data_IF_866603075784
#
_entry.id   IF_866603075784
#
_cell.length_a   1.000
_cell.length_b   1.000
_cell.length_c   1.000
_cell.angle_alpha   90.00
_cell.angle_beta   90.00
_cell.angle_gamma   90.00
#
_symmetry.space_group_name_H-M   'P 1'
#
loop_
_entity.id
_entity.type
_entity.pdbx_description
1 polymer ?
#
# COMPACT_ATOMS: atom_id res chain seq x y z
N UNK A 1 -50.29 -35.81 8.36
CA UNK A 1 -49.06 -34.93 8.21
C UNK A 1 -48.98 -34.50 9.46
N UNK A 2 -47.96 -34.11 10.39
CA UNK A 2 -47.87 -33.15 11.83
C UNK A 2 -47.38 -32.09 11.59
N UNK A 3 -48.02 -31.33 11.21
CA UNK A 3 -47.23 -29.81 11.07
C UNK A 3 -46.31 -29.51 11.92
N UNK A 4 -44.90 -29.38 11.11
CA UNK A 4 -43.90 -28.66 12.09
C UNK A 4 -44.04 -27.31 12.59
N UNK A 5 -43.99 -27.04 13.74
CA UNK A 5 -44.73 -25.36 14.61
C UNK A 5 -43.42 -24.58 13.67
N UNK A 6 -43.91 -23.82 12.37
CA UNK A 6 -43.58 -22.21 12.34
C UNK A 6 -42.52 -22.29 13.30
N UNK A 7 -42.85 -21.98 14.94
CA UNK A 7 -41.86 -21.39 15.64
C UNK A 7 -40.40 -21.91 15.52
N UNK A 8 -40.33 -23.70 14.86
CA UNK A 8 -39.34 -24.34 15.12
C UNK A 8 -38.80 -24.04 13.93
N UNK A 9 -39.17 -23.52 12.80
CA UNK A 9 -38.49 -23.31 11.69
C UNK A 9 -37.85 -22.22 11.43
N UNK A 10 -38.77 -21.12 12.13
CA UNK A 10 -38.00 -19.67 12.38
C UNK A 10 -36.47 -19.76 13.40
N UNK A 11 -36.91 -20.79 14.71
CA UNK A 11 -35.53 -20.51 15.68
C UNK A 11 -34.30 -22.03 14.73
N UNK A 12 -34.79 -22.48 13.63
CA UNK A 12 -33.50 -23.13 12.81
C UNK A 12 -32.83 -22.44 12.14
N UNK A 13 -33.42 -21.42 11.32
CA UNK A 13 -33.46 -20.50 10.94
C UNK A 13 -32.49 -19.10 11.32
N UNK A 14 -33.19 -19.21 12.00
CA UNK A 14 -32.02 -17.65 13.31
C UNK A 14 -31.15 -18.62 13.93
N UNK A 15 -30.52 -19.67 14.42
CA UNK A 15 -29.57 -20.46 14.74
C UNK A 15 -28.29 -20.82 13.60
N UNK A 16 -29.09 -20.86 12.28
CA UNK A 16 -28.24 -21.12 11.06
C UNK A 16 -27.74 -19.59 10.54
N UNK A 17 -27.91 -18.29 10.73
CA UNK A 17 -27.98 -17.28 10.77
C UNK A 17 -26.96 -16.80 11.60
N UNK A 18 -26.87 -17.35 13.10
CA UNK A 18 -25.67 -16.78 13.97
C UNK A 18 -24.48 -17.84 13.73
N UNK A 19 -24.53 -18.90 13.35
CA UNK A 19 -23.88 -20.01 12.83
C UNK A 19 -23.21 -19.16 11.27
N UNK A 20 -23.59 -18.50 10.46
CA UNK A 20 -23.08 -17.90 9.31
C UNK A 20 -22.63 -16.74 8.93
N UNK A 21 -23.03 -15.63 10.99
CA UNK A 21 -22.36 -14.75 11.19
C UNK A 21 -21.32 -14.54 12.28
N UNK A 22 -21.15 -16.20 12.43
CA UNK A 22 -19.65 -16.68 12.91
C UNK A 22 -18.51 -17.09 11.78
N UNK A 23 -18.09 -15.95 11.06
CA UNK A 23 -16.81 -16.32 10.32
C UNK A 23 -15.99 -16.14 11.50
N UNK A 24 -15.57 -17.53 11.96
CA UNK A 24 -14.10 -17.00 12.97
C UNK A 24 -12.99 -16.51 11.77
N UNK A 25 -12.31 -15.33 11.99
CA UNK A 25 -11.39 -14.33 11.57
C UNK A 25 -10.43 -15.71 11.83
N UNK A 26 -9.84 -16.44 10.85
CA UNK A 26 -9.01 -17.50 10.98
C UNK A 26 -7.79 -16.68 11.86
N UNK A 27 -7.54 -16.78 13.43
CA UNK A 27 -6.43 -16.29 13.88
C UNK A 27 -5.18 -16.97 13.05
N UNK A 28 -3.95 -16.43 12.75
CA UNK A 28 -2.46 -17.24 12.88
C UNK A 28 -1.84 -17.75 13.81
N UNK A 29 -2.47 -19.06 13.37
CA UNK A 29 -1.88 -20.15 15.00
C UNK A 29 -0.53 -20.33 14.27
N UNK A 30 0.27 -20.96 15.10
CA UNK A 30 1.67 -21.63 14.88
C UNK A 30 1.48 -22.93 14.03
N UNK A 31 2.69 -23.25 12.77
CA UNK A 31 2.43 -24.16 12.29
C UNK A 31 3.01 -24.93 12.79
N UNK A 32 3.90 -25.34 13.66
CA UNK A 32 4.75 -26.09 14.50
C UNK A 32 5.65 -25.89 15.53
N UNK A 33 6.74 -26.36 16.00
CA UNK A 33 8.04 -25.97 17.00
C UNK A 33 9.57 -26.81 16.12
N UNK A 34 10.03 -25.98 16.69
CA UNK A 34 11.76 -26.29 16.06
C UNK A 34 12.53 -26.08 17.57
N UNK A 35 13.16 -27.73 17.41
CA UNK A 35 13.87 -27.52 18.64
C UNK A 35 15.81 -27.09 18.21
N UNK A 36 15.95 -26.16 19.04
CA UNK A 36 17.01 -24.99 19.20
C UNK A 36 18.62 -25.79 19.59
N UNK A 37 19.43 -25.46 18.23
CA UNK A 37 20.34 -25.94 18.74
C UNK A 37 21.85 -25.33 19.08
N UNK A 38 22.38 -25.62 19.60
CA UNK A 38 23.66 -24.74 20.41
C UNK A 38 24.67 -24.53 19.00
N UNK A 39 24.73 -23.35 18.87
CA UNK A 39 25.68 -22.36 18.06
C UNK A 39 27.09 -23.40 18.20
N UNK A 40 27.49 -23.12 16.78
CA UNK A 40 29.17 -23.74 17.35
C UNK A 40 30.08 -22.82 17.62
N UNK A 41 31.26 -23.00 17.90
CA UNK A 41 32.08 -21.56 18.83
C UNK A 41 32.44 -20.81 17.37
N UNK A 42 32.04 -19.23 17.27
CA UNK A 42 32.34 -18.51 16.41
C UNK A 42 30.76 -18.19 15.36
N UNK A 43 30.02 -18.85 15.84
CA UNK A 43 28.70 -18.88 15.15
C UNK A 43 27.18 -17.89 16.24
N UNK A 44 26.24 -17.43 15.26
CA UNK A 44 25.66 -16.42 15.99
C UNK A 44 25.90 -15.31 16.70
N UNK A 45 25.81 -14.19 15.78
CA UNK A 45 26.62 -12.67 16.09
C UNK A 45 25.58 -12.10 16.53
N UNK A 46 25.78 -11.52 18.19
CA UNK A 46 25.17 -10.58 19.03
C UNK A 46 24.51 -9.21 18.57
N UNK A 47 24.96 -9.22 17.24
CA UNK A 47 25.07 -7.96 16.49
C UNK A 47 23.35 -7.33 16.62
N UNK A 48 23.24 -5.92 16.97
CA UNK A 48 21.59 -5.48 16.62
C UNK A 48 20.71 -6.15 17.31
N UNK A 49 21.23 -6.69 18.84
CA UNK A 49 20.32 -7.09 19.62
C UNK A 49 19.74 -8.90 19.54
N UNK A 50 20.41 -9.43 18.48
CA UNK A 50 20.12 -10.69 18.05
C UNK A 50 20.29 -11.72 19.22
N UNK A 51 19.31 -12.83 19.47
CA UNK A 51 19.47 -13.79 20.22
C UNK A 51 20.18 -14.94 19.47
N UNK A 52 20.69 -15.81 20.47
CA UNK A 52 21.05 -16.81 20.24
C UNK A 52 19.97 -18.23 20.53
N UNK A 53 20.05 -19.19 19.27
CA UNK A 53 19.42 -20.23 19.96
C UNK A 53 19.92 -20.87 21.07
N UNK A 54 19.08 -22.00 21.82
CA UNK A 54 19.04 -22.20 23.04
C UNK A 54 19.12 -24.33 22.95
N UNK A 55 20.12 -24.77 23.18
CA UNK A 55 20.04 -26.11 22.91
C UNK A 55 18.75 -26.83 23.96
N UNK A 56 18.26 -27.55 22.70
CA UNK A 56 16.39 -28.24 23.59
C UNK A 56 15.79 -27.51 23.91
N UNK A 57 15.96 -26.13 23.75
CA UNK A 57 14.51 -24.73 23.65
C UNK A 57 13.70 -25.25 22.35
N UNK A 58 12.55 -25.11 22.77
CA UNK A 58 12.00 -24.80 21.19
C UNK A 58 11.25 -23.54 21.14
N UNK A 59 11.14 -23.43 19.89
CA UNK A 59 10.57 -22.31 19.45
C UNK A 59 9.49 -22.22 18.37
N UNK A 60 8.40 -21.54 18.31
CA UNK A 60 7.18 -21.43 17.19
C UNK A 60 7.79 -20.73 16.37
N UNK A 61 7.32 -22.00 15.02
CA UNK A 61 7.17 -21.56 13.60
C UNK A 61 5.99 -21.28 13.31
N UNK A 62 5.82 -19.96 12.31
CA UNK A 62 4.52 -20.03 11.60
C UNK A 62 4.66 -19.84 10.34
N UNK A 63 3.52 -19.97 9.47
CA UNK A 63 3.77 -19.78 8.09
C UNK A 63 2.74 -18.51 7.41
N UNK A 64 2.25 -18.04 8.32
CA UNK A 64 1.13 -16.83 8.38
C UNK A 64 1.24 -15.93 9.64
N UNK A 65 0.73 -15.12 9.54
CA UNK A 65 1.06 -13.26 9.81
C UNK A 65 -0.54 -13.12 10.24
N UNK A 66 -0.50 -12.23 11.44
CA UNK A 66 -1.84 -11.72 11.63
C UNK A 66 -2.41 -10.82 10.41
N UNK A 67 -3.42 -10.68 10.24
CA UNK A 67 -4.39 -10.03 9.06
C UNK A 67 -3.82 -8.57 9.15
N UNK A 68 -3.91 -8.65 7.93
CA UNK A 68 -3.20 -6.63 7.20
C UNK A 68 -3.93 -6.60 6.99
N UNK A 69 -4.61 -4.47 7.73
CA UNK A 69 -5.12 -3.29 7.80
C UNK A 69 -4.85 -2.57 7.09
N UNK A 70 -4.94 -1.70 6.94
CA UNK A 70 -4.68 -0.24 7.05
C UNK A 70 -4.08 0.66 7.60
N UNK A 71 -3.90 -0.24 9.06
CA UNK A 71 -3.21 0.22 10.36
C UNK A 71 -2.53 -1.10 11.15
N UNK A 72 -2.01 -1.99 10.55
CA UNK A 72 -1.34 -3.38 11.02
C UNK A 72 -0.93 -3.09 11.80
N UNK A 73 -0.77 -3.65 13.19
CA UNK A 73 0.11 -3.82 14.27
C UNK A 73 0.91 -4.71 13.97
N UNK A 74 2.54 -4.05 14.61
CA UNK A 74 3.76 -4.88 14.20
C UNK A 74 4.21 -4.82 15.79
N UNK A 75 5.11 -5.89 15.55
CA UNK A 75 7.03 -5.26 16.79
C UNK A 75 8.29 -4.80 15.70
N UNK A 76 8.57 -4.15 16.08
CA UNK A 76 9.51 -3.40 14.95
C UNK A 76 11.15 -3.49 15.34
N UNK A 77 11.68 -4.40 15.17
CA UNK A 77 12.76 -4.58 15.36
C UNK A 77 14.17 -4.42 14.51
N UNK A 78 15.18 -4.35 14.86
CA UNK A 78 16.82 -3.74 14.20
C UNK A 78 17.05 -4.65 13.94
N UNK A 79 17.77 -4.82 12.25
CA UNK A 79 18.36 -4.98 11.27
C UNK A 79 19.62 -4.99 10.75
N UNK A 80 20.64 -5.65 10.80
CA UNK A 80 21.45 -5.21 9.41
C UNK A 80 21.38 -6.31 8.56
N UNK A 81 21.42 -5.45 7.14
CA UNK A 81 20.93 -6.15 5.65
C UNK A 81 22.56 -6.16 5.04
N UNK A 82 23.63 -5.63 5.47
CA UNK A 82 24.95 -5.59 5.36
C UNK A 82 25.42 -7.10 5.19
N UNK A 83 26.40 -7.29 4.48
CA UNK A 83 27.06 -8.43 3.88
C UNK A 83 28.01 -9.11 5.72
N UNK A 84 28.09 -10.11 6.22
CA UNK A 84 28.09 -10.63 7.64
C UNK A 84 27.30 -9.92 9.20
N UNK A 85 26.43 -9.42 8.70
CA UNK A 85 25.11 -9.08 9.66
C UNK A 85 24.74 -10.00 10.27
N UNK A 86 23.28 -9.84 10.72
CA UNK A 86 22.45 -10.76 10.99
C UNK A 86 21.56 -12.19 10.60
N UNK A 87 21.12 -11.80 9.11
CA UNK A 87 20.83 -12.87 8.14
C UNK A 87 22.00 -13.64 7.30
N UNK A 88 23.54 -13.39 7.64
CA UNK A 88 24.47 -13.51 6.44
C UNK A 88 24.57 -14.10 5.29
N UNK A 89 22.91 -14.11 4.52
CA UNK A 89 23.04 -14.02 2.99
C UNK A 89 22.28 -13.10 2.93
N UNK A 90 21.76 -12.43 1.28
CA UNK A 90 21.42 -11.33 0.51
C UNK A 90 20.04 -11.60 0.72
N UNK A 91 19.53 -10.42 0.26
CA UNK A 91 18.20 -10.09 0.33
C UNK A 91 17.43 -10.78 -0.03
N UNK A 92 16.27 -11.49 0.14
CA UNK A 92 15.29 -12.99 -0.56
C UNK A 92 14.61 -11.90 -1.68
N UNK A 93 14.90 -10.23 -2.41
CA UNK A 93 13.68 -10.03 -3.07
C UNK A 93 14.49 -9.45 -4.10
N UNK A 94 16.23 -9.31 -4.22
CA UNK A 94 17.24 -9.07 -5.25
C UNK A 94 18.63 -9.54 -5.11
N UNK A 95 18.67 -10.44 -4.41
CA UNK A 95 19.64 -11.43 -4.26
C UNK A 95 21.09 -10.44 -4.07
N UNK A 96 20.93 -9.53 -3.40
CA UNK A 96 21.63 -8.04 -2.83
C UNK A 96 21.73 -8.05 -1.33
N UNK A 97 23.01 -7.82 -1.05
CA UNK A 97 23.15 -6.84 0.48
C UNK A 97 23.03 -5.29 0.72
N UNK A 98 22.75 -4.61 1.46
CA UNK A 98 21.79 -3.47 1.61
C UNK A 98 22.54 -2.45 2.70
N UNK A 99 23.00 -1.24 2.22
CA UNK A 99 23.93 -0.41 3.31
C UNK A 99 22.72 -0.29 4.36
N UNK A 100 22.91 0.03 5.73
CA UNK A 100 21.95 0.68 6.99
C UNK A 100 21.43 2.01 6.76
N UNK A 101 22.10 2.81 5.85
CA UNK A 101 21.63 4.23 5.03
C UNK A 101 20.22 4.07 4.29
N UNK A 102 20.01 2.91 3.73
CA UNK A 102 18.63 2.70 3.04
C UNK A 102 17.67 2.39 3.99
N UNK A 103 16.19 3.60 3.69
CA UNK A 103 14.89 3.03 4.59
C UNK A 103 14.62 2.11 3.56
N UNK A 104 14.80 0.72 4.92
CA UNK A 104 14.35 -1.01 3.86
C UNK A 104 14.25 -1.83 5.19
N UNK A 105 13.21 -2.46 5.04
CA UNK A 105 12.62 -3.64 5.71
C UNK A 105 12.62 -5.02 5.60
N UNK A 106 12.48 -5.99 6.38
CA UNK A 106 11.99 -7.37 6.39
C UNK A 106 10.66 -7.22 6.73
N UNK A 107 10.01 -8.34 6.48
CA UNK A 107 8.53 -8.73 6.56
C UNK A 107 8.51 -10.32 7.65
N UNK A 108 7.77 -10.57 8.19
CA UNK A 108 7.33 -12.10 8.68
C UNK A 108 6.87 -12.66 7.68
N UNK A 109 7.11 -14.24 7.31
CA UNK A 109 7.32 -14.94 6.33
C UNK A 109 5.33 -15.01 5.94
N UNK A 110 4.36 -14.71 6.89
CA UNK A 110 2.88 -14.71 6.53
C UNK A 110 2.89 -13.04 5.92
N UNK A 111 3.22 -11.76 6.30
CA UNK A 111 3.25 -10.61 5.30
C UNK A 111 4.06 -10.27 4.24
N UNK A 112 5.20 -11.24 3.98
CA UNK A 112 6.08 -11.04 3.00
C UNK A 112 5.16 -11.66 1.78
N UNK A 113 4.52 -13.01 1.93
CA UNK A 113 3.32 -13.33 1.07
C UNK A 113 4.15 -13.85 -0.44
N UNK A 114 5.07 -13.94 -0.16
CA UNK A 114 5.47 -15.53 -0.84
C UNK A 114 6.09 -13.86 -2.28
N UNK A 115 6.91 -13.25 -2.00
CA UNK A 115 7.66 -12.25 -2.64
C UNK A 115 6.44 -11.30 -3.10
N UNK A 116 5.28 -11.27 -2.82
CA UNK A 116 4.12 -10.34 -3.07
C UNK A 116 4.80 -8.65 -3.08
N UNK A 117 5.19 -8.94 -1.64
CA UNK A 117 5.90 -7.13 -1.38
C UNK A 117 6.90 -7.29 -1.58
N UNK A 118 8.05 -7.43 -2.42
CA UNK A 118 9.24 -6.90 -2.96
C UNK A 118 9.26 -5.82 -3.49
N UNK A 119 9.99 -5.12 -3.30
CA UNK A 119 10.26 -3.83 -3.59
C UNK A 119 9.07 -2.82 -3.70
N UNK A 120 8.01 -3.46 -3.12
CA UNK A 120 7.07 -2.22 -3.02
C UNK A 120 7.29 -1.51 -1.61
N UNK A 121 6.54 -0.49 -1.35
CA UNK A 121 6.52 0.78 -0.10
C UNK A 121 6.33 -0.12 1.20
N UNK A 122 6.14 0.57 2.31
CA UNK A 122 5.07 0.50 3.34
C UNK A 122 5.37 1.38 4.08
N UNK A 123 4.24 2.41 4.74
CA UNK A 123 4.15 3.63 5.65
C UNK A 123 4.39 2.38 7.13
N UNK A 124 5.20 2.74 7.68
CA UNK A 124 5.97 2.25 9.21
C UNK A 124 5.35 4.11 10.12
N UNK A 125 4.09 3.42 10.88
CA UNK A 125 3.88 4.40 12.00
C UNK A 125 4.42 4.10 13.19
N UNK A 126 5.28 4.88 13.78
CA UNK A 126 6.08 4.92 15.29
C UNK A 126 6.40 5.98 15.75
N UNK A 127 6.99 6.30 17.10
CA UNK A 127 7.06 7.59 18.03
C UNK A 127 6.68 8.62 17.33
N UNK A 128 5.05 8.68 16.74
CA UNK A 128 4.54 10.03 16.27
C UNK A 128 4.81 10.32 15.35
N UNK A 129 5.60 9.50 14.45
CA UNK A 129 6.18 9.29 12.97
C UNK A 129 5.64 8.51 12.08
N UNK A 130 6.19 9.29 10.83
CA UNK A 130 5.70 7.64 9.50
C UNK A 130 6.51 7.68 8.88
N UNK A 131 6.89 6.52 8.27
CA UNK A 131 8.49 6.37 7.60
C UNK A 131 8.28 5.79 6.47
N UNK A 132 7.93 6.07 5.57
CA UNK A 132 8.14 5.17 4.20
C UNK A 132 9.45 4.45 4.27
N UNK A 133 9.23 2.90 3.87
CA UNK A 133 10.68 2.49 4.26
C UNK A 133 10.09 0.92 2.83
N UNK A 134 10.92 0.58 2.05
CA UNK A 134 10.94 -0.39 0.74
C UNK A 134 11.06 -1.88 1.60
N UNK A 135 10.63 -3.03 1.44
CA UNK A 135 10.56 -4.44 1.67
C UNK A 135 11.45 -4.94 0.81
N UNK A 136 12.96 -5.62 1.32
CA UNK A 136 13.60 -5.84 0.53
C UNK A 136 13.84 -7.56 1.33
N UNK A 137 13.52 -7.99 2.24
CA UNK A 137 13.95 -8.90 2.80
C UNK A 137 12.35 -9.65 3.33
N UNK A 138 12.82 -10.96 3.78
CA UNK A 138 12.19 -11.80 4.72
C UNK A 138 12.17 -12.32 5.83
N UNK A 139 11.69 -11.59 7.33
CA UNK A 139 12.38 -12.38 8.38
C UNK A 139 11.51 -13.96 8.50
N UNK A 140 12.44 -15.11 8.95
CA UNK A 140 11.91 -16.11 8.26
C UNK A 140 11.14 -16.18 9.52
N UNK A 141 10.05 -16.65 9.23
CA UNK A 141 9.13 -17.41 10.75
C UNK A 141 9.18 -18.79 10.77
N UNK A 142 9.36 -19.60 9.79
CA UNK A 142 9.45 -20.96 9.69
C UNK A 142 10.58 -21.56 10.08
N UNK A 143 11.59 -20.83 9.68
CA UNK A 143 12.91 -21.91 9.89
C UNK A 143 13.89 -20.92 10.63
N UNK A 144 15.31 -21.76 11.53
CA UNK A 144 16.08 -21.14 12.35
C UNK A 144 16.72 -22.18 13.11
N UNK A 145 17.78 -22.08 13.70
CA UNK A 145 18.92 -22.39 14.50
C UNK A 145 19.71 -23.30 13.65
N UNK A 146 20.17 -22.49 12.39
CA UNK A 146 20.93 -23.71 11.88
C UNK A 146 21.85 -22.44 10.96
N UNK A 147 23.04 -23.08 10.48
CA UNK A 147 23.94 -22.44 10.05
C UNK A 147 23.67 -21.21 8.70
N UNK A 148 22.06 -21.23 7.97
CA UNK A 148 21.76 -20.34 7.10
C UNK A 148 21.08 -19.30 8.04
N UNK A 149 20.36 -19.74 9.17
CA UNK A 149 19.96 -18.36 9.85
C UNK A 149 21.18 -17.62 11.07
N UNK A 150 22.33 -18.40 10.76
CA UNK A 150 23.49 -17.82 11.73
C UNK A 150 22.98 -18.59 13.57
N UNK A 151 22.22 -19.55 13.61
CA UNK A 151 21.69 -20.06 14.46
C UNK A 151 21.02 -19.03 15.88
N UNK A 152 20.65 -18.08 14.81
CA UNK A 152 19.39 -17.24 15.33
C UNK A 152 18.25 -17.78 15.44
N UNK A 153 16.99 -17.85 16.01
CA UNK A 153 15.50 -17.98 16.57
C UNK A 153 15.17 -17.75 15.79
N UNK A 154 13.96 -18.89 14.70
CA UNK A 154 13.17 -18.54 14.05
C UNK A 154 12.00 -16.97 14.58
N UNK A 155 11.99 -15.96 13.54
CA UNK A 155 11.34 -14.80 13.51
C UNK A 155 9.91 -14.61 13.99
N UNK A 156 9.63 -13.64 14.98
CA UNK A 156 7.72 -14.14 15.00
C UNK A 156 7.36 -13.68 13.92
N UNK A 157 5.88 -13.98 14.11
CA UNK A 157 4.67 -13.95 12.90
C UNK A 157 4.22 -12.69 13.03
N UNK A 158 4.66 -11.32 13.62
CA UNK A 158 4.18 -9.85 13.27
C UNK A 158 5.51 -8.97 13.45
N UNK A 159 6.68 -9.51 12.71
CA UNK A 159 7.37 -8.35 12.66
C UNK A 159 7.90 -7.84 11.61
N UNK A 160 8.16 -6.38 11.74
CA UNK A 160 8.53 -5.69 10.03
C UNK A 160 10.15 -5.39 11.10
N UNK A 161 11.04 -5.75 10.35
CA UNK A 161 12.52 -5.79 11.02
C UNK A 161 13.58 -5.04 10.02
N UNK A 162 13.72 -4.03 10.73
CA UNK A 162 14.12 -2.66 9.87
C UNK A 162 15.41 -2.04 9.97
N UNK A 163 16.17 -1.68 8.99
CA UNK A 163 17.51 -0.99 9.34
C UNK A 163 17.41 0.16 9.73
N UNK A 164 18.71 0.54 10.26
CA UNK A 164 18.99 2.20 11.19
C UNK A 164 18.69 2.96 10.63
N UNK A 165 18.55 3.51 9.55
CA UNK A 165 18.00 4.67 8.64
C UNK A 165 16.35 4.99 9.28
N UNK A 166 15.77 3.50 9.04
CA UNK A 166 14.44 3.41 9.39
C UNK A 166 14.37 4.24 10.86
N UNK A 167 14.75 3.29 11.64
CA UNK A 167 14.80 3.47 12.81
C UNK A 167 14.84 5.51 13.03
N UNK A 168 16.09 5.70 12.77
CA UNK A 168 16.69 7.52 12.59
C UNK A 168 15.45 8.50 12.45
N UNK A 169 14.73 7.53 10.99
CA UNK A 169 13.87 8.80 10.25
C UNK A 169 12.46 8.23 11.48
N UNK A 170 11.63 7.86 11.90
CA UNK A 170 11.24 7.79 13.22
C UNK A 170 11.64 7.98 14.66
N UNK A 171 12.82 8.23 14.66
CA UNK A 171 13.63 9.38 15.83
C UNK A 171 13.69 9.00 17.16
N UNK A 172 13.98 7.62 16.44
CA UNK A 172 14.42 6.36 17.96
C UNK A 172 15.78 6.02 17.94
N UNK A 173 16.43 6.57 18.46
CA UNK A 173 17.77 6.36 18.78
C UNK A 173 18.64 6.12 19.91
N UNK A 174 19.79 5.35 20.18
CA UNK A 174 20.42 4.78 21.54
C UNK A 174 19.71 3.47 21.70
N UNK A 175 19.88 3.80 23.23
CA UNK A 175 19.58 2.49 23.86
C UNK A 175 18.25 2.50 23.81
N UNK A 176 17.29 3.20 23.00
CA UNK A 176 15.59 2.93 22.89
C UNK A 176 15.35 2.26 21.99
N UNK A 177 16.41 1.56 21.05
CA UNK A 177 16.45 0.79 19.79
C UNK A 177 16.43 -0.84 20.69
N UNK A 178 15.91 -1.96 20.12
CA UNK A 178 15.71 -2.97 19.95
C UNK A 178 14.74 -3.88 19.46
N UNK A 179 13.46 -3.24 20.36
CA UNK A 179 12.24 -3.89 20.25
C UNK A 179 11.27 -2.30 20.18
N UNK A 180 10.29 -2.12 19.36
CA UNK A 180 9.09 -1.20 20.04
C UNK A 180 7.68 -1.54 19.18
N UNK A 181 6.66 -1.15 19.58
CA UNK A 181 5.09 -1.35 18.68
C UNK A 181 5.45 -0.14 17.44
N UNK A 182 4.84 -0.74 16.34
CA UNK A 182 4.28 0.11 15.36
C UNK A 182 3.34 -0.43 14.84
N UNK A 183 2.96 0.20 14.11
CA UNK A 183 1.49 0.29 12.81
C UNK A 183 2.40 0.11 11.75
N UNK A 184 1.68 -0.30 10.58
CA UNK A 184 2.12 -0.31 9.35
C UNK A 184 0.95 -0.47 8.57
N UNK A 185 1.20 -0.20 7.32
CA UNK A 185 -0.13 -0.13 6.24
C UNK A 185 1.18 -0.23 4.87
N UNK A 186 0.29 -0.96 3.83
CA UNK A 186 0.08 -0.42 2.52
C UNK A 186 0.32 1.05 2.23
N UNK A 187 1.25 1.32 1.39
CA UNK A 187 1.29 2.91 0.35
C UNK A 187 0.06 3.00 -0.01
N UNK A 188 -0.87 2.25 -0.69
CA UNK A 188 -1.97 2.43 -1.46
C UNK A 188 -3.11 2.15 -0.55
N UNK A 189 -3.97 2.54 -1.05
CA UNK A 189 -5.36 2.39 -0.24
C UNK A 189 -6.00 0.96 -0.02
N UNK A 190 -6.55 -0.03 0.60
CA UNK A 190 -7.27 -1.07 0.07
C UNK A 190 -7.98 -1.01 -0.77
N UNK A 191 -7.97 -1.60 -2.11
CA UNK A 191 -9.64 -1.50 -2.53
C UNK A 191 -11.09 -1.95 -1.92
N UNK A 192 -11.89 -0.77 -1.99
CA UNK A 192 -13.08 -0.70 -1.06
C UNK A 192 -13.95 -2.16 -2.17
N UNK A 193 -13.84 -2.38 -3.06
CA UNK A 193 -14.38 -2.91 -4.38
C UNK A 193 -14.15 -3.51 -5.72
N UNK A 194 -14.51 -4.57 -6.02
CA UNK A 194 -13.95 -4.56 -7.36
C UNK A 194 -15.29 -4.13 -8.56
N UNK A 195 -14.92 -3.28 -9.81
CA UNK A 195 -15.85 -3.22 -10.62
C UNK A 195 -15.60 -4.09 -12.25
N UNK A 196 -16.63 -4.60 -12.75
CA UNK A 196 -16.54 -5.94 -13.68
C UNK A 196 -16.85 -4.49 -15.14
N UNK A 197 -15.58 -4.68 -15.55
CA UNK A 197 -15.57 -3.73 -16.92
C UNK A 197 -16.46 -4.38 -17.91
N UNK A 198 -17.11 -3.34 -18.56
CA UNK A 198 -18.07 -3.67 -19.77
C UNK A 198 -17.29 -2.88 -21.24
N UNK A 199 -17.38 -3.68 -22.20
CA UNK A 199 -17.25 -3.20 -23.68
C UNK A 199 -17.90 -2.24 -23.59
N UNK A 200 -16.78 -0.62 -23.88
CA UNK A 200 -17.82 0.83 -24.69
C UNK A 200 -18.45 -0.19 -25.95
N UNK A 201 -20.01 0.79 -26.16
CA UNK A 201 -20.76 0.56 -27.30
C UNK A 201 -19.81 1.20 -28.43
N UNK A 202 -19.98 1.00 -30.11
CA UNK A 202 -19.66 1.43 -30.76
C UNK A 202 -19.33 3.41 -30.77
N UNK A 203 -18.21 4.16 -30.72
CA UNK A 203 -18.92 5.59 -30.38
C UNK A 203 -18.41 6.35 -29.34
N UNK A 204 -18.48 5.14 -28.05
CA UNK A 204 -18.15 5.47 -26.95
C UNK A 204 -16.35 4.80 -26.74
N UNK A 205 -16.36 5.52 -25.33
CA UNK A 205 -15.25 5.73 -24.83
C UNK A 205 -13.56 6.55 -25.64
N UNK A 206 -13.81 8.06 -25.41
CA UNK A 206 -12.62 8.83 -26.63
C UNK A 206 -11.40 8.53 -25.83
N UNK A 207 -10.43 7.49 -25.90
CA UNK A 207 -9.02 7.61 -26.23
C UNK A 207 -8.40 8.12 -26.15
N UNK A 208 -8.97 9.48 -25.51
CA UNK A 208 -7.98 10.75 -25.00
C UNK A 208 -6.64 10.32 -24.73
N UNK A 209 -5.48 11.19 -25.05
CA UNK A 209 -4.09 11.21 -24.45
C UNK A 209 -3.49 10.62 -23.04
N UNK A 210 -4.14 9.41 -22.39
CA UNK A 210 -4.04 8.47 -21.89
C UNK A 210 -4.98 7.20 -21.14
N UNK A 211 -6.10 7.60 -21.35
CA UNK A 211 -7.56 7.03 -20.87
C UNK A 211 -7.45 5.55 -21.44
N UNK A 212 -7.42 4.55 -21.09
CA UNK A 212 -7.31 2.97 -21.35
C UNK A 212 -9.26 2.83 -21.46
N UNK A 213 -9.74 2.08 -22.14
CA UNK A 213 -10.96 1.75 -22.03
C UNK A 213 -10.88 0.61 -21.58
N UNK A 214 -12.29 0.78 -21.02
CA UNK A 214 -12.77 -0.78 -19.79
C UNK A 214 -12.70 -2.07 -20.89
N UNK A 215 -11.93 -3.38 -20.20
CA UNK A 215 -12.52 -4.51 -20.78
C UNK A 215 -13.76 -5.53 -20.21
N UNK A 216 -14.09 -5.80 -21.49
CA UNK A 216 -15.16 -6.96 -21.07
C UNK A 216 -14.97 -7.74 -19.93
N UNK A 217 -15.42 -8.12 -18.84
CA UNK A 217 -15.28 -9.09 -17.84
C UNK A 217 -13.43 -8.99 -17.22
N UNK A 218 -12.21 -8.01 -17.22
CA UNK A 218 -11.77 -7.40 -16.43
C UNK A 218 -12.47 -7.11 -15.05
N UNK A 219 -11.83 -6.94 -14.10
CA UNK A 219 -11.94 -6.64 -12.59
C UNK A 219 -10.89 -5.56 -12.35
N UNK A 220 -11.78 -4.09 -12.20
CA UNK A 220 -10.85 -3.07 -11.99
C UNK A 220 -10.88 -2.94 -10.78
N UNK A 221 -10.42 -2.41 -9.58
CA UNK A 221 -10.04 -2.29 -8.09
C UNK A 221 -11.24 -0.40 -7.94
N UNK A 222 -12.06 -0.54 -7.29
CA UNK A 222 -12.43 0.61 -6.66
C UNK A 222 -12.05 1.01 -5.49
N UNK A 223 -11.99 1.79 -5.27
CA UNK A 223 -11.13 2.70 -3.62
C UNK A 223 -13.09 3.67 -3.05
N UNK A 224 -13.28 3.92 -2.28
CA UNK A 224 -14.37 5.08 -1.45
C UNK A 224 -13.23 5.88 -0.44
N UNK A 225 -11.69 5.64 -0.63
CA UNK A 225 -10.85 6.30 0.38
C UNK A 225 -9.87 6.83 -0.48
N UNK A 226 -8.62 8.02 -0.02
CA UNK A 226 -7.73 8.14 -0.99
C UNK A 226 -6.64 8.27 0.47
N UNK A 227 -5.38 7.88 -0.19
CA UNK A 227 -4.05 8.44 1.11
C UNK A 227 -4.20 9.62 2.21
N UNK A 228 -3.63 9.55 3.05
CA UNK A 228 -4.09 10.46 3.73
C UNK A 228 -3.70 11.77 3.40
N UNK A 229 -4.26 13.30 3.27
CA UNK A 229 -3.90 14.26 2.78
C UNK A 229 -2.72 14.72 4.11
N UNK A 230 -1.49 15.53 3.89
CA UNK A 230 -0.61 16.33 4.54
C UNK A 230 -0.46 17.14 3.55
N UNK A 231 1.22 17.91 4.23
CA UNK A 231 1.70 19.03 4.08
C UNK A 231 2.94 18.62 2.39
N UNK A 232 2.88 16.77 2.20
CA UNK A 232 3.77 16.43 1.55
C UNK A 232 2.68 15.12 1.21
N UNK A 233 1.53 15.43 0.47
CA UNK A 233 0.91 14.31 0.03
C UNK A 233 1.29 13.80 -1.31
N UNK A 234 2.10 12.72 -1.02
CA UNK A 234 2.76 11.80 -2.77
C UNK A 234 1.43 11.41 -3.64
N UNK A 235 1.59 12.30 -5.02
CA UNK A 235 0.43 11.32 -5.94
C UNK A 235 1.25 10.73 -7.29
N UNK A 236 0.38 10.57 -7.60
CA UNK A 236 1.36 10.13 -9.59
C UNK A 236 0.39 11.02 -10.25
N UNK A 237 1.54 12.38 -11.06
CA UNK A 237 0.59 12.97 -11.77
C UNK A 237 0.36 12.10 -13.60
N UNK A 238 -0.65 12.68 -13.82
CA UNK A 238 -0.93 11.82 -14.94
C UNK A 238 -1.85 12.96 -16.32
N UNK A 239 -1.84 12.92 -17.68
CA UNK A 239 -2.29 13.73 -18.12
C UNK A 239 -4.15 13.40 -18.70
N UNK A 240 -4.63 14.71 -18.42
CA UNK A 240 -6.14 14.87 -18.77
C UNK A 240 -6.47 16.09 -19.44
N UNK A 241 -7.38 15.63 -20.47
CA UNK A 241 -7.84 16.81 -21.33
C UNK A 241 -9.26 17.33 -20.91
N UNK A 242 -10.00 18.61 -20.59
CA UNK A 242 -10.71 19.24 -20.37
C UNK A 242 -11.46 19.96 -21.01
N UNK A 243 -11.23 19.16 -22.32
CA UNK A 243 -12.20 20.07 -23.29
C UNK A 243 -13.47 19.24 -23.55
N UNK A 244 -14.52 19.61 -24.65
CA UNK A 244 -15.65 18.93 -24.67
C UNK A 244 -15.60 17.76 -25.94
N UNK A 245 -14.24 17.41 -25.83
CA UNK A 245 -14.52 15.87 -26.50
C UNK A 245 -12.85 15.48 -26.34
N UNK A 246 -12.53 15.80 -25.05
CA UNK A 246 -11.28 14.88 -24.79
C UNK A 246 -11.81 14.13 -23.67
N UNK A 247 -11.25 14.48 -22.77
CA UNK A 247 -11.15 12.94 -21.61
C UNK A 247 -12.74 13.39 -21.20
N UNK A 248 -13.23 11.69 -20.29
CA UNK A 248 -14.34 12.29 -19.82
C UNK A 248 -15.55 12.56 -20.62
N UNK A 249 -15.92 13.61 -21.73
CA UNK A 249 -16.63 14.24 -22.60
C UNK A 249 -17.57 15.08 -21.63
N UNK A 250 -17.67 15.03 -20.84
CA UNK A 250 -18.51 15.94 -19.38
C UNK A 250 -17.92 17.14 -19.04
N UNK A 251 -18.35 17.82 -18.82
CA UNK A 251 -18.26 19.35 -18.15
C UNK A 251 -17.55 18.75 -16.75
N UNK A 252 -17.02 19.09 -16.21
CA UNK A 252 -15.94 19.18 -14.45
C UNK A 252 -17.24 19.60 -13.39
N UNK A 253 -17.20 18.86 -12.52
CA UNK A 253 -18.04 18.75 -11.79
C UNK A 253 -18.12 20.46 -10.55
N UNK A 254 -17.24 20.52 -10.14
CA UNK A 254 -16.65 21.97 -9.79
C UNK A 254 -17.62 23.23 -9.98
N UNK A 255 -17.73 23.05 -11.77
CA UNK A 255 -19.03 24.65 -11.79
C UNK A 255 -19.64 24.11 -13.14
N UNK A 256 -19.62 22.93 -13.63
CA UNK A 256 -20.43 22.20 -14.61
C UNK A 256 -19.56 23.17 -15.93
N UNK A 257 -18.67 22.77 -16.08
CA UNK A 257 -18.12 24.05 -17.51
C UNK A 257 -16.85 23.13 -18.01
N UNK A 258 -16.38 23.68 -19.47
CA UNK A 258 -15.26 23.16 -20.29
C UNK A 258 -14.17 23.28 -19.49
N UNK A 259 -12.81 23.34 -19.35
CA UNK A 259 -11.90 23.87 -19.74
C UNK A 259 -10.95 23.92 -20.75
N UNK A 260 -10.05 24.67 -20.74
CA UNK A 260 -8.68 24.86 -21.97
C UNK A 260 -7.73 23.92 -21.22
N UNK A 261 -6.62 23.38 -21.88
CA UNK A 261 -5.98 22.56 -21.19
C UNK A 261 -4.71 23.37 -21.05
N UNK A 262 -4.93 25.14 -21.70
CA UNK A 262 -3.49 26.17 -21.14
C UNK A 262 -3.80 26.09 -19.31
N UNK A 263 -5.08 25.91 -18.92
CA UNK A 263 -5.08 26.73 -17.60
C UNK A 263 -4.78 25.37 -16.87
N UNK A 264 -4.19 26.41 -15.77
CA UNK A 264 -3.74 24.85 -14.61
C UNK A 264 -4.22 24.47 -13.71
N UNK A 265 -4.90 23.45 -14.20
CA UNK A 265 -6.07 23.03 -13.61
C UNK A 265 -5.80 21.61 -13.70
N UNK A 266 -6.04 20.79 -12.09
CA UNK A 266 -6.50 19.52 -11.40
C UNK A 266 -7.86 18.92 -11.46
N UNK A 267 -8.08 17.61 -11.66
CA UNK A 267 -8.78 16.73 -10.93
C UNK A 267 -7.91 16.12 -9.55
N UNK A 268 -8.80 16.12 -9.10
CA UNK A 268 -8.69 15.01 -7.16
C UNK A 268 -9.37 13.65 -7.24
N UNK A 269 -8.39 13.13 -6.95
CA UNK A 269 -9.26 11.68 -6.68
C UNK A 269 -10.15 11.28 -5.97
N UNK A 270 -11.22 10.82 -5.72
CA UNK A 270 -12.44 11.01 -4.75
C UNK A 270 -12.25 11.25 -3.69
N UNK A 271 -11.19 10.26 -2.62
CA UNK A 271 -11.72 10.80 -1.12
C UNK A 271 -10.50 11.86 -0.80
N UNK A 272 -9.59 12.42 -1.77
CA UNK A 272 -9.09 13.81 -2.09
C UNK A 272 -10.07 14.73 -2.40
N UNK A 273 -10.62 14.87 -3.58
CA UNK A 273 -12.05 15.93 -4.19
C UNK A 273 -12.77 15.89 -2.49
N UNK A 274 -12.98 15.18 -1.56
CA UNK A 274 -13.82 15.11 -0.41
C UNK A 274 -14.92 16.39 -0.58
N UNK A 275 -15.70 15.72 -1.66
CA UNK A 275 -17.61 15.93 -1.58
C UNK A 275 -17.46 17.31 -1.71
N UNK A 276 -16.48 17.51 -3.03
CA UNK A 276 -16.94 19.64 -2.89
C UNK A 276 -15.69 20.06 -2.75
N UNK A 277 -15.45 19.81 -1.24
CA UNK A 277 -14.87 21.07 -0.26
C UNK A 277 -13.60 21.55 -1.04
N UNK A 278 -12.68 20.85 -1.72
CA UNK A 278 -11.19 20.97 -2.27
C UNK A 278 -12.06 21.90 -4.11
N UNK A 279 -13.05 21.96 -4.28
CA UNK A 279 -13.87 22.55 -5.50
C UNK A 279 -13.33 23.57 -5.79
N UNK A 280 -13.01 24.24 -6.47
CA UNK A 280 -12.06 25.56 -7.29
C UNK A 280 -11.01 26.31 -6.15
N UNK A 281 -10.32 25.52 -4.75
CA UNK A 281 -9.48 25.42 -4.29
C UNK A 281 -8.16 25.49 -5.18
N UNK A 282 -7.09 25.86 -4.94
CA UNK A 282 -5.91 25.60 -5.05
C UNK A 282 -5.01 24.80 -4.60
N UNK A 283 -4.19 23.98 -4.85
CA UNK A 283 -3.01 23.23 -4.50
C UNK A 283 -1.64 23.24 -4.83
N UNK A 284 -0.94 23.66 -3.88
CA UNK A 284 0.67 23.72 -4.03
C UNK A 284 0.84 21.93 -4.55
N UNK A 285 1.62 22.03 -5.99
CA UNK A 285 2.17 20.89 -6.57
C UNK A 285 3.39 20.60 -6.31
N UNK A 286 4.32 20.01 -6.18
CA UNK A 286 5.88 20.05 -6.35
C UNK A 286 5.89 18.77 -7.03
N UNK A 287 6.70 18.81 -8.29
CA UNK A 287 7.16 17.67 -9.42
C UNK A 287 8.50 18.28 -10.32
N UNK A 288 9.65 16.94 -10.56
CA UNK A 288 10.61 17.78 -11.17
C UNK A 288 11.54 19.44 -11.00
N UNK A 289 11.54 19.21 -9.67
CA UNK A 289 12.13 20.24 -8.56
C UNK A 289 11.91 21.45 -8.95
N UNK A 290 10.29 21.55 -9.11
CA UNK A 290 9.28 23.23 -9.42
C UNK A 290 8.04 22.68 -8.15
N UNK A 291 8.06 24.20 -8.14
CA UNK A 291 6.20 24.40 -7.23
C UNK A 291 5.84 25.19 -8.26
N UNK A 292 4.79 24.79 -8.49
CA UNK A 292 3.30 25.48 -8.55
C UNK A 292 1.87 25.60 -8.05
N UNK A 293 1.03 26.63 -8.48
CA UNK A 293 -0.39 26.21 -7.71
C UNK A 293 -1.01 25.91 -8.90
N UNK A 294 -2.07 24.82 -8.79
CA UNK A 294 -3.07 24.24 -9.73
C UNK A 294 -4.32 24.36 -8.76
N UNK A 295 -5.24 24.58 -9.67
CA UNK A 295 -6.52 24.78 -9.09
C UNK A 295 -7.32 23.45 -9.69
N UNK A 296 -8.27 23.30 -8.74
CA UNK A 296 -9.29 21.79 -8.41
C UNK A 296 -10.79 22.27 -9.20
N UNK A 297 -10.54 21.16 -10.54
CA UNK A 297 -11.73 21.74 -11.04
C UNK A 297 -12.86 20.48 -11.34
N UNK A 298 -12.67 19.28 -10.80
CA UNK A 298 -13.12 18.24 -11.08
C UNK A 298 -12.55 16.77 -10.24
N UNK A 299 -13.72 15.85 -10.21
CA UNK A 299 -13.58 14.76 -9.44
C UNK A 299 -13.11 13.26 -10.82
N UNK A 300 -11.77 12.72 -10.05
CA UNK A 300 -11.52 11.84 -10.27
C UNK A 300 -11.97 10.51 -10.17
N UNK A 301 -13.05 9.90 -10.46
CA UNK A 301 -13.91 8.93 -9.47
C UNK A 301 -13.27 7.64 -9.54
N UNK A 302 -13.38 6.86 -8.52
CA UNK A 302 -12.56 5.75 -7.81
C UNK A 302 -13.54 5.17 -7.47
N UNK A 303 -14.70 5.26 -7.23
CA UNK A 303 -15.71 4.16 -6.69
C UNK A 303 -16.63 3.83 -8.00
N UNK A 304 -16.97 4.32 -9.17
CA UNK A 304 -17.44 3.94 -10.13
C UNK A 304 -16.86 4.23 -11.60
N UNK A 305 -17.34 3.53 -12.95
CA UNK A 305 -16.60 3.71 -13.90
C UNK A 305 -17.17 2.24 -15.01
N UNK A 306 -16.77 2.37 -16.27
CA UNK A 306 -16.98 1.76 -17.51
C UNK A 306 -18.73 1.73 -17.57
N UNK A 307 -18.94 2.56 -17.24
CA UNK A 307 -20.82 2.48 -17.99
C UNK A 307 -20.50 4.06 -18.67
N UNK A 308 -21.78 4.58 -18.90
CA UNK A 308 -22.09 5.62 -20.00
C UNK A 308 -21.99 7.45 -19.41
N UNK A 309 -22.12 7.12 -18.37
CA UNK A 309 -21.38 8.20 -17.01
C UNK A 309 -19.87 8.66 -17.24
N UNK A 310 -19.11 8.03 -17.35
CA UNK A 310 -17.39 7.50 -17.50
C UNK A 310 -17.36 7.47 -18.69
N UNK A 311 -17.99 8.08 -19.55
CA UNK A 311 -17.37 7.17 -21.06
C UNK A 311 -17.06 5.89 -21.58
N UNK A 312 -17.69 5.17 -20.17
CA UNK A 312 -16.63 3.68 -20.40
C UNK A 312 -15.44 3.68 -19.98
N UNK A 313 -14.62 4.51 -19.16
CA UNK A 313 -13.31 4.63 -18.70
C UNK A 313 -13.32 4.19 -17.36
N UNK A 314 -12.16 3.35 -16.99
CA UNK A 314 -11.79 2.95 -16.01
C UNK A 314 -11.94 3.54 -14.58
N UNK A 315 -12.54 2.77 -13.03
CA UNK A 315 -12.31 3.92 -11.70
C UNK A 315 -10.98 3.77 -11.76
N UNK A 316 -10.67 5.77 -11.26
CA UNK A 316 -9.31 6.30 -11.39
C UNK A 316 -8.22 5.38 -10.05
N UNK A 317 -7.50 5.41 -10.53
CA UNK A 317 -6.62 4.91 -9.29
C UNK A 317 -6.18 5.32 -7.87
N UNK A 318 -5.69 5.13 -6.86
CA UNK A 318 -6.21 4.81 -5.53
C UNK A 318 -4.79 6.25 -5.34
N UNK A 319 -3.99 6.51 -6.16
CA UNK A 319 -2.89 7.84 -6.23
C UNK A 319 -2.90 9.10 -7.07
N UNK A 320 -3.73 9.23 -8.03
CA UNK A 320 -3.30 10.17 -8.61
C UNK A 320 -3.78 11.33 -8.96
N UNK A 321 -3.06 12.86 -9.56
CA UNK A 321 -3.82 13.70 -9.27
C UNK A 321 -3.62 13.38 -11.14
N UNK A 322 -4.95 13.83 -12.06
CA UNK A 322 -5.28 14.65 -13.59
C UNK A 322 -4.93 15.43 -13.78
N UNK A 323 -4.10 15.87 -14.76
CA UNK A 323 -3.99 17.43 -14.63
C UNK A 323 -3.52 17.87 -15.78
N UNK A 324 -4.23 19.10 -16.63
CA UNK A 324 -4.31 19.53 -17.87
C UNK A 324 -2.82 19.70 -18.32
N UNK A 325 -2.39 20.16 -20.13
CA UNK A 325 -1.16 20.04 -20.47
C UNK A 325 -0.34 21.13 -19.88
N UNK A 326 -0.70 22.52 -19.24
CA UNK A 326 -0.13 23.58 -18.86
C UNK A 326 0.05 23.53 -17.71
N UNK A 327 0.22 22.52 -16.78
CA UNK A 327 0.52 21.66 -15.34
C UNK A 327 1.58 21.17 -15.79
N UNK A 328 1.81 20.25 -16.71
CA UNK A 328 2.67 19.62 -17.15
C UNK A 328 4.09 20.25 -17.47
N UNK A 329 3.96 21.60 -18.41
CA UNK A 329 4.66 22.58 -18.72
C UNK A 329 5.44 23.14 -17.53
N UNK A 330 4.61 23.91 -16.78
CA UNK A 330 4.59 24.45 -15.67
C UNK A 330 5.80 23.62 -14.80
N UNK A 331 5.68 22.50 -14.35
CA UNK A 331 6.88 21.29 -14.13
C UNK A 331 7.60 21.74 -15.10
N UNK A 332 7.92 21.70 -16.06
CA UNK A 332 8.82 21.76 -17.40
C UNK A 332 9.18 20.08 -17.28
N UNK A 333 8.20 19.08 -17.77
CA UNK A 333 8.14 18.06 -18.69
C UNK A 333 7.25 18.51 -19.72
N UNK A 334 8.73 18.24 -21.14
CA UNK A 334 8.19 18.51 -22.52
C UNK A 334 8.32 17.52 -23.04
N UNK A 335 7.17 17.19 -24.20
CA UNK A 335 7.91 16.22 -25.08
C UNK A 335 6.49 15.04 -24.75
N UNK A 336 6.73 13.94 -24.92
CA UNK A 336 5.94 12.67 -24.52
C UNK A 336 5.54 13.06 -23.23
N UNK A 337 3.80 12.76 -22.83
CA UNK A 337 3.39 12.87 -21.64
C UNK A 337 2.47 12.32 -21.09
N UNK A 338 2.49 11.05 -22.32
CA UNK A 338 1.80 9.98 -21.98
C UNK A 338 2.75 8.66 -20.90
N UNK A 339 2.72 9.54 -19.66
CA UNK A 339 3.65 8.91 -18.78
C UNK A 339 3.30 9.05 -17.31
N UNK A 340 3.20 8.15 -15.95
CA UNK A 340 3.14 8.60 -15.12
C UNK A 340 4.50 8.98 -14.46
N UNK A 341 4.17 10.58 -13.57
CA UNK A 341 5.52 11.38 -12.93
C UNK A 341 4.86 11.54 -11.50
N UNK A 342 5.98 11.17 -10.70
CA UNK A 342 5.35 11.51 -9.41
C UNK A 342 5.71 12.53 -8.80
N UNK A 343 4.46 13.01 -7.63
CA UNK A 343 5.06 14.48 -7.20
C UNK A 343 4.39 14.48 -6.17
N UNK A 344 4.48 15.90 -5.21
CA UNK A 344 4.08 15.97 -3.91
C UNK A 344 2.71 16.80 -4.27
N UNK A 345 1.93 17.05 -3.16
CA UNK A 345 0.95 18.23 -3.19
C UNK A 345 0.41 18.91 -1.42
N UNK A 346 -0.08 20.04 -1.71
CA UNK A 346 -0.63 19.93 -0.25
C UNK A 346 -1.35 21.54 -0.82
N UNK A 347 -2.46 21.72 0.50
CA UNK A 347 -3.50 22.76 0.41
C UNK A 347 -3.00 24.14 0.44
N UNK A 348 -2.98 24.75 -0.48
CA UNK A 348 -2.28 26.41 -1.00
C UNK A 348 -2.64 27.31 0.06
#
# INVERSE_FOLDING_TARGET
MKGFSTIFLFSLFVLVIIDCLMVEADTCKPSGKLRGKKPPPGKCNKGHDSDCCKEGKFYDTYKCSPPVSNHTKATFTLNGFDSGEDGGSPCECDDKFHEHSELIVALSTGWFNKKKWCMKYINIHGNGKTVKAKVVDKCDSTMGCDDEHNFQPPCTNNIVDASDAVWDALGVCGDKRGEMEIYWSDIHAKPSGKLRGKKPPPGKCNKGHDSDCCQEGKFYNTFTCSPPVSSHTKAILTLNGFGPKEDGGVPCECNNNYHKDLELIVVLLTGWFNKKKHCMNYINMHGNGKTIKAKVVDECDSTMGCDDEHDYQPPCADNVVNASDAVWDALRVYGDKSGEMEIYWSDA
#
